data_IF_600177497901
#
_entry.id   IF_600177497901
#
_cell.length_a   1.000
_cell.length_b   1.000
_cell.length_c   1.000
_cell.angle_alpha   90.00
_cell.angle_beta   90.00
_cell.angle_gamma   90.00
#
_symmetry.space_group_name_H-M   'P 1'
#
loop_
_entity.id
_entity.type
_entity.pdbx_description
1 polymer ?
#
# COMPACT_ATOMS: atom_id res chain seq x y z
N UNK A 1 -33.19 19.79 -40.88
CA UNK A 1 -33.33 19.16 -40.24
C UNK A 1 -32.30 17.35 -40.63
N UNK A 2 -31.25 17.43 -40.19
CA UNK A 2 -31.04 16.98 -38.35
C UNK A 2 -29.49 17.11 -38.52
N UNK A 3 -28.80 17.93 -37.38
CA UNK A 3 -27.58 18.13 -36.61
C UNK A 3 -27.35 16.60 -36.06
N UNK A 4 -26.25 16.15 -36.75
CA UNK A 4 -25.95 15.19 -35.15
C UNK A 4 -24.66 15.47 -34.43
N UNK A 5 -24.94 15.76 -33.41
CA UNK A 5 -23.81 15.98 -32.48
C UNK A 5 -23.00 14.44 -32.05
N UNK A 6 -21.44 14.55 -32.15
CA UNK A 6 -20.98 13.62 -31.72
C UNK A 6 -20.72 14.02 -30.78
N UNK A 7 -21.00 13.44 -29.40
CA UNK A 7 -20.95 13.56 -27.75
C UNK A 7 -19.08 12.74 -27.56
N UNK A 8 -18.50 13.62 -27.81
CA UNK A 8 -16.70 13.06 -27.26
C UNK A 8 -16.89 12.46 -25.94
N UNK A 9 -16.66 11.76 -25.46
CA UNK A 9 -16.85 11.53 -23.65
C UNK A 9 -15.35 11.96 -22.93
N UNK A 10 -15.93 13.04 -22.54
CA UNK A 10 -14.44 13.17 -21.77
C UNK A 10 -14.27 12.60 -20.54
N UNK A 11 -13.67 11.41 -20.60
CA UNK A 11 -12.50 10.68 -19.95
C UNK A 11 -11.71 11.47 -18.74
N UNK A 12 -12.89 12.04 -17.99
CA UNK A 12 -11.96 12.68 -16.40
C UNK A 12 -10.89 11.66 -15.73
N UNK A 13 -10.18 11.65 -16.16
CA UNK A 13 -8.88 11.07 -14.88
C UNK A 13 -8.77 11.57 -13.92
N UNK A 14 -10.17 11.65 -13.10
CA UNK A 14 -10.06 12.10 -11.83
C UNK A 14 -8.88 11.24 -11.09
N UNK A 15 -7.89 12.19 -10.92
CA UNK A 15 -6.77 11.68 -10.09
C UNK A 15 -7.34 12.09 -8.89
N UNK A 16 -8.46 11.22 -7.97
CA UNK A 16 -8.35 11.21 -6.45
C UNK A 16 -6.98 11.10 -5.89
N UNK A 17 -6.61 12.30 -5.60
CA UNK A 17 -5.63 12.54 -5.31
C UNK A 17 -6.18 12.13 -3.76
N UNK A 18 -5.61 10.87 -3.11
CA UNK A 18 -6.45 10.74 -1.42
C UNK A 18 -6.21 12.04 -0.42
N UNK A 19 -7.53 12.22 -0.87
CA UNK A 19 -7.86 13.68 0.50
C UNK A 19 -7.69 12.66 2.09
N UNK A 20 -6.39 13.40 2.13
CA UNK A 20 -6.06 13.11 3.68
C UNK A 20 -7.40 13.83 4.98
N UNK A 21 -8.04 12.87 4.92
CA UNK A 21 -9.32 13.17 6.03
C UNK A 21 -8.58 12.98 7.53
N UNK A 22 -9.01 13.84 8.36
CA UNK A 22 -8.86 13.45 9.96
C UNK A 22 -9.45 12.24 9.71
N UNK A 23 -9.18 11.26 10.89
CA UNK A 23 -9.93 9.94 11.66
C UNK A 23 -10.74 10.47 12.77
N UNK A 24 -11.41 10.32 12.94
CA UNK A 24 -12.40 10.59 14.17
C UNK A 24 -13.30 8.81 14.62
N UNK A 25 -12.89 8.07 15.27
CA UNK A 25 -13.84 6.96 15.60
C UNK A 25 -13.99 7.27 17.26
N UNK A 26 -15.51 6.49 18.03
CA UNK A 26 -15.46 6.48 18.85
C UNK A 26 -15.86 4.89 19.11
N UNK A 27 -15.94 4.14 20.28
CA UNK A 27 -16.59 2.72 20.12
C UNK A 27 -16.60 2.69 21.69
N UNK A 28 -17.49 1.93 22.19
CA UNK A 28 -18.02 1.49 23.19
C UNK A 28 -18.55 0.57 23.47
N UNK A 29 -18.70 0.33 22.54
CA UNK A 29 -19.13 -1.12 22.61
C UNK A 29 -18.90 -2.63 21.40
N UNK A 30 -18.34 -3.35 21.13
CA UNK A 30 -17.31 -4.07 20.17
C UNK A 30 -18.33 -5.50 19.81
N UNK A 31 -18.97 -5.71 18.57
CA UNK A 31 -19.43 -6.64 18.01
C UNK A 31 -19.07 -7.38 17.08
N UNK A 32 -19.29 -8.44 16.92
CA UNK A 32 -18.37 -9.28 15.50
C UNK A 32 -19.12 -9.34 14.07
N UNK A 33 -20.01 -8.64 13.90
CA UNK A 33 -20.36 -8.02 12.80
C UNK A 33 -19.68 -6.67 12.13
N UNK A 34 -19.17 -6.14 13.37
CA UNK A 34 -18.63 -4.70 13.12
C UNK A 34 -17.66 -4.78 11.85
N UNK A 35 -17.80 -3.91 11.08
CA UNK A 35 -16.65 -4.36 9.79
C UNK A 35 -15.41 -2.83 10.39
N UNK A 36 -15.50 -2.02 11.48
CA UNK A 36 -14.64 -1.13 11.90
C UNK A 36 -13.39 -1.91 12.64
N UNK A 37 -13.34 -2.71 13.18
CA UNK A 37 -12.49 -3.30 13.97
C UNK A 37 -12.08 -5.12 13.26
N UNK A 38 -10.44 -5.09 12.62
CA UNK A 38 -10.38 -6.08 12.50
C UNK A 38 -9.47 -7.20 13.78
N UNK A 39 -9.92 -7.89 14.00
CA UNK A 39 -9.29 -9.31 14.85
C UNK A 39 -8.28 -10.22 14.40
N UNK A 40 -7.22 -10.03 15.05
CA UNK A 40 -5.76 -11.21 14.41
C UNK A 40 -5.46 -11.95 15.44
N UNK A 41 -5.27 -13.35 15.40
CA UNK A 41 -4.72 -14.05 16.09
C UNK A 41 -5.88 -14.59 17.42
N UNK A 42 -5.33 -14.50 18.53
CA UNK A 42 -6.38 -14.72 19.19
C UNK A 42 -7.37 -13.77 19.46
N UNK A 43 -7.84 -12.58 19.67
CA UNK A 43 -8.47 -11.20 19.68
C UNK A 43 -10.02 -11.63 19.28
N UNK A 44 -10.51 -11.26 20.21
CA UNK A 44 -11.99 -11.60 19.46
C UNK A 44 -12.97 -10.62 20.72
N UNK A 45 -14.17 -10.05 19.87
CA UNK A 45 -14.91 -9.32 20.41
C UNK A 45 -15.90 -10.14 21.35
N UNK A 46 -16.30 -10.02 22.34
CA UNK A 46 -17.04 -10.62 23.51
C UNK A 46 -17.60 -9.94 24.55
N UNK A 47 -18.21 -9.86 24.92
CA UNK A 47 -19.97 -9.56 25.57
C UNK A 47 -19.37 -7.82 25.79
N UNK A 48 -19.63 -7.24 24.39
CA UNK A 48 -19.74 -5.86 24.16
C UNK A 48 -18.22 -5.17 24.31
N UNK A 49 -16.87 -6.13 24.76
CA UNK A 49 -15.84 -5.81 24.84
C UNK A 49 -14.75 -6.65 23.80
N UNK A 50 -13.31 -6.42 24.02
CA UNK A 50 -12.39 -7.10 22.90
C UNK A 50 -11.60 -8.12 24.17
N UNK A 51 -12.01 -9.60 24.06
CA UNK A 51 -10.78 -9.87 24.78
C UNK A 51 -9.85 -10.16 24.17
N UNK A 52 -8.23 -9.75 24.32
CA UNK A 52 -7.43 -9.85 23.04
C UNK A 52 -6.77 -11.44 23.25
N UNK A 53 -7.02 -12.12 24.42
CA UNK A 53 -6.38 -13.53 24.57
C UNK A 53 -7.55 -14.45 25.43
N UNK A 54 -8.61 -14.58 24.22
CA UNK A 54 -9.50 -15.54 25.34
C UNK A 54 -9.19 -16.80 25.56
N UNK A 55 -8.15 -17.55 24.88
CA UNK A 55 -7.76 -18.88 25.16
C UNK A 55 -6.63 -19.30 26.03
N UNK A 56 -7.08 -18.42 27.23
CA UNK A 56 -6.35 -18.68 28.58
C UNK A 56 -5.90 -19.67 29.45
N UNK A 57 -6.14 -21.05 28.67
CA UNK A 57 -5.46 -22.50 29.03
C UNK A 57 -4.18 -23.01 27.98
N UNK A 58 -4.64 -22.30 27.29
CA UNK A 58 -3.02 -21.96 25.81
C UNK A 58 -2.34 -21.18 26.22
N UNK A 59 -0.94 -21.86 26.03
CA UNK A 59 0.14 -20.92 25.91
C UNK A 59 0.61 -20.56 25.08
N UNK A 60 1.33 -19.21 24.88
CA UNK A 60 2.28 -18.50 23.96
C UNK A 60 0.93 -18.40 22.87
N UNK A 61 0.26 -17.26 23.32
CA UNK A 61 -0.90 -16.52 22.62
C UNK A 61 -0.37 -15.47 21.92
N UNK A 62 -0.81 -15.00 21.04
CA UNK A 62 -0.91 -13.41 20.08
C UNK A 62 -2.37 -12.97 20.11
N UNK A 63 -2.79 -11.65 20.23
CA UNK A 63 -3.89 -11.17 19.64
C UNK A 63 -4.01 -9.77 19.52
N UNK A 64 -4.18 -9.78 18.41
CA UNK A 64 -4.42 -7.83 17.95
C UNK A 64 -5.89 -7.59 17.65
N UNK A 65 -5.74 -6.38 17.48
CA UNK A 65 -7.48 -5.72 17.25
C UNK A 65 -6.70 -4.20 16.72
N UNK A 66 -7.12 -4.27 15.39
CA UNK A 66 -6.66 -3.05 14.71
C UNK A 66 -8.25 -2.37 14.40
N UNK A 67 -7.80 -0.91 14.16
CA UNK A 67 -8.87 0.03 13.17
C UNK A 67 -8.27 -0.44 12.08
N UNK A 68 -9.55 -0.50 10.89
CA UNK A 68 -9.97 -1.44 9.63
C UNK A 68 -9.63 -0.64 8.29
N UNK A 69 -9.27 0.62 8.97
CA UNK A 69 -8.94 1.95 7.70
C UNK A 69 -7.37 2.22 8.34
N UNK A 70 -6.82 2.91 7.47
CA UNK A 70 -5.65 3.17 7.77
C UNK A 70 -6.01 4.72 8.24
N UNK A 71 -4.99 4.89 9.10
CA UNK A 71 -4.59 6.69 9.49
C UNK A 71 -3.52 7.58 8.60
N UNK A 72 -4.16 8.27 8.36
CA UNK A 72 -2.31 9.13 7.34
C UNK A 72 -2.34 9.89 8.72
N UNK A 73 -0.84 9.81 9.33
CA UNK A 73 -0.05 10.34 10.36
C UNK A 73 0.60 12.07 9.70
N UNK A 74 1.31 11.81 8.71
CA UNK A 74 2.05 13.10 7.65
C UNK A 74 1.74 12.77 6.35
N UNK A 75 1.85 14.28 5.73
CA UNK A 75 2.08 14.50 4.64
C UNK A 75 3.09 14.13 3.77
N UNK A 76 3.74 13.17 2.76
CA UNK A 76 4.95 13.66 1.97
C UNK A 76 5.62 14.50 1.44
N UNK A 77 4.14 15.52 0.95
CA UNK A 77 4.64 16.54 0.06
C UNK A 77 4.66 18.02 0.85
N UNK A 78 4.07 18.25 1.70
CA UNK A 78 3.79 19.23 3.03
C UNK A 78 5.15 19.09 4.41
N UNK A 79 5.32 17.97 4.55
CA UNK A 79 5.66 17.34 5.49
C UNK A 79 5.06 17.97 6.77
N UNK A 80 4.02 17.79 6.70
CA UNK A 80 3.04 18.46 7.72
C UNK A 80 2.36 17.14 8.57
N UNK A 81 2.85 17.26 9.79
CA UNK A 81 2.29 16.04 10.70
C UNK A 81 1.22 16.79 11.47
N UNK A 82 0.83 15.63 11.58
CA UNK A 82 -0.97 15.87 12.47
C UNK A 82 -0.70 15.58 14.06
N UNK A 83 -1.26 16.42 14.60
CA UNK A 83 -1.54 15.90 16.40
C UNK A 83 -2.51 14.93 16.01
N UNK A 84 -2.42 13.66 17.03
CA UNK A 84 -3.61 12.58 17.41
C UNK A 84 -3.77 12.47 19.19
N UNK A 85 -4.86 12.11 19.01
CA UNK A 85 -5.09 11.59 20.60
C UNK A 85 -6.25 10.32 20.81
N UNK A 86 -5.26 9.54 21.54
CA UNK A 86 -6.74 8.32 21.65
C UNK A 86 -6.85 7.99 22.92
N UNK A 87 -7.66 7.39 23.22
CA UNK A 87 -8.43 7.33 25.05
C UNK A 87 -8.65 5.93 24.36
N UNK A 88 -8.89 5.16 25.71
CA UNK A 88 -9.42 3.99 25.29
C UNK A 88 -9.63 3.14 27.24
N UNK A 89 -10.57 2.60 27.34
CA UNK A 89 -11.20 1.46 28.87
C UNK A 89 -10.36 0.50 28.66
N UNK A 90 -9.19 -0.24 29.30
CA UNK A 90 -8.86 -1.70 29.74
C UNK A 90 -9.02 -1.93 30.69
N UNK A 91 -8.81 -3.31 30.96
CA UNK A 91 -8.47 -3.63 32.39
C UNK A 91 -7.54 -5.36 31.88
N UNK A 92 -6.43 -5.55 32.80
CA UNK A 92 -5.75 -6.52 32.81
C UNK A 92 -6.06 -7.69 34.00
N UNK A 93 -5.84 -8.62 34.28
CA UNK A 93 -6.15 -9.77 35.23
C UNK A 93 -5.08 -10.99 35.26
N UNK A 94 -4.68 -10.72 36.68
CA UNK A 94 -3.43 -11.78 36.66
C UNK A 94 -3.67 -12.87 37.35
N UNK A 95 -4.94 -13.25 36.70
CA UNK A 95 -5.52 -14.29 38.03
C UNK A 95 -5.28 -14.59 39.35
N UNK A 96 -5.02 -13.81 39.78
CA UNK A 96 -4.74 -13.98 41.45
C UNK A 96 -3.22 -14.49 41.85
N UNK A 97 -2.37 -14.66 40.87
CA UNK A 97 -1.23 -15.02 40.85
C UNK A 97 -0.29 -14.33 41.21
N UNK A 98 0.47 -14.26 42.28
CA UNK A 98 2.13 -13.18 42.26
C UNK A 98 2.60 -13.15 41.13
N UNK A 99 3.54 -12.23 41.49
CA UNK A 99 4.52 -11.79 40.03
C UNK A 99 5.63 -12.94 40.64
N UNK A 100 6.54 -13.74 39.37
CA UNK A 100 6.28 -13.36 38.01
C UNK A 100 5.55 -14.50 37.51
N UNK A 101 4.22 -14.94 38.02
CA UNK A 101 3.43 -15.87 37.32
C UNK A 101 2.50 -15.10 36.57
N UNK A 102 2.08 -14.08 35.97
CA UNK A 102 1.92 -13.50 35.27
C UNK A 102 2.06 -13.02 33.82
N UNK A 103 1.69 -12.71 32.89
CA UNK A 103 2.24 -12.13 31.61
C UNK A 103 1.66 -12.35 30.82
N UNK A 104 2.34 -11.55 29.06
CA UNK A 104 3.39 -10.28 29.13
C UNK A 104 3.13 -8.75 28.40
N UNK A 105 1.53 -8.12 28.79
CA UNK A 105 1.23 -6.90 28.69
C UNK A 105 0.47 -6.97 27.34
N UNK A 106 -0.10 -5.36 27.58
CA UNK A 106 -0.77 -4.52 26.60
C UNK A 106 0.03 -4.10 25.63
N UNK A 107 0.07 -3.70 24.53
CA UNK A 107 0.69 -2.57 23.59
C UNK A 107 -0.88 -2.17 23.11
N UNK A 108 -0.36 -0.62 23.01
CA UNK A 108 -1.21 0.02 21.23
C UNK A 108 -0.03 0.79 20.73
N UNK A 109 -0.46 0.60 19.46
CA UNK A 109 1.01 0.61 18.34
C UNK A 109 0.22 1.53 17.29
N UNK A 110 0.98 1.68 16.25
CA UNK A 110 0.89 2.60 15.22
C UNK A 110 2.48 1.68 14.54
N UNK A 111 1.55 1.10 13.26
CA UNK A 111 2.80 0.48 12.19
C UNK A 111 2.79 0.55 10.71
N UNK A 112 3.03 -0.30 9.89
CA UNK A 112 3.15 0.44 8.65
C UNK A 112 1.85 -0.49 7.99
N UNK A 113 0.85 -0.25 7.28
CA UNK A 113 -0.09 -0.55 6.70
C UNK A 113 0.03 -2.16 6.14
N UNK A 114 -0.36 -3.14 6.46
CA UNK A 114 -0.01 -4.48 6.16
C UNK A 114 0.86 -4.53 6.85
N UNK A 115 1.12 -4.30 8.29
CA UNK A 115 1.90 -5.08 9.32
C UNK A 115 1.27 -6.56 9.70
N UNK A 116 2.21 -7.54 9.68
CA UNK A 116 1.62 -8.56 10.03
C UNK A 116 2.32 -9.21 11.63
N UNK A 117 1.71 -9.86 11.85
CA UNK A 117 2.15 -10.44 13.22
C UNK A 117 3.02 -11.41 12.90
N UNK A 118 4.72 -11.11 13.62
CA UNK A 118 6.15 -11.83 13.42
C UNK A 118 5.85 -13.21 13.90
N UNK A 119 6.21 -13.80 12.87
CA UNK A 119 6.50 -15.14 13.59
C UNK A 119 7.32 -15.42 14.68
N UNK A 120 6.63 -16.51 15.47
CA UNK A 120 7.53 -17.09 16.84
C UNK A 120 7.65 -15.23 17.73
N UNK A 121 6.56 -14.82 17.93
CA UNK A 121 6.28 -13.20 18.60
C UNK A 121 5.08 -13.46 19.96
N UNK A 122 5.26 -14.62 20.21
CA UNK A 122 4.36 -14.61 21.84
C UNK A 122 4.99 -14.43 22.85
N UNK A 123 5.00 -14.21 24.36
CA UNK A 123 5.44 -14.04 25.12
C UNK A 123 5.55 -12.55 25.31
N UNK A 124 6.79 -11.72 25.66
CA UNK A 124 7.81 -10.58 25.62
C UNK A 124 7.90 -10.10 24.91
N UNK A 125 7.61 -10.93 23.10
CA UNK A 125 7.80 -10.05 22.07
C UNK A 125 6.56 -9.56 22.21
N UNK A 126 5.49 -9.43 23.05
CA UNK A 126 4.22 -8.43 22.56
C UNK A 126 3.16 -8.62 21.38
N UNK A 127 3.40 -9.77 20.29
CA UNK A 127 2.87 -10.07 19.29
C UNK A 127 3.32 -8.79 18.15
N UNK A 128 4.46 -7.94 18.43
CA UNK A 128 5.07 -6.91 17.59
C UNK A 128 6.20 -7.52 17.01
N UNK A 129 7.31 -7.86 18.02
CA UNK A 129 8.27 -8.38 17.62
C UNK A 129 8.96 -9.41 17.66
N UNK A 130 9.90 -10.29 17.14
CA UNK A 130 10.72 -11.41 17.15
C UNK A 130 12.10 -11.09 17.21
N UNK A 131 13.16 -12.46 17.63
CA UNK A 131 14.04 -12.65 17.70
C UNK A 131 15.33 -11.58 16.75
N UNK A 132 14.70 -11.20 15.46
CA UNK A 132 15.29 -10.79 14.48
C UNK A 132 14.98 -9.32 14.34
N UNK A 133 13.79 -9.54 14.40
CA UNK A 133 13.46 -7.31 14.87
C UNK A 133 13.18 -7.32 16.35
N UNK A 134 13.55 -7.24 17.34
CA UNK A 134 13.33 -6.82 18.54
C UNK A 134 14.19 -5.81 18.71
N UNK A 135 15.08 -5.25 17.49
CA UNK A 135 15.82 -3.82 17.66
C UNK A 135 15.90 -3.51 16.01
N UNK A 136 14.92 -3.00 15.58
CA UNK A 136 15.50 -2.64 14.08
C UNK A 136 14.68 -1.47 13.50
N UNK A 137 15.51 -0.69 13.03
CA UNK A 137 14.92 0.56 12.24
C UNK A 137 14.01 0.03 11.34
N UNK A 138 14.31 -1.08 10.53
CA UNK A 138 13.07 -1.71 9.40
C UNK A 138 11.56 -1.68 9.83
N UNK A 139 11.49 -2.21 11.18
CA UNK A 139 9.76 -2.21 12.11
C UNK A 139 9.24 -1.33 11.44
N UNK A 140 9.95 0.10 11.80
CA UNK A 140 9.09 1.04 11.65
C UNK A 140 7.53 1.08 12.22
N UNK A 141 8.18 1.16 13.89
CA UNK A 141 6.84 1.40 14.82
C UNK A 141 6.95 1.46 15.98
N UNK A 142 5.92 2.19 16.32
CA UNK A 142 5.68 2.91 17.60
C UNK A 142 5.14 2.57 18.39
N UNK A 143 4.78 1.86 19.71
CA UNK A 143 4.29 1.67 20.77
C UNK A 143 4.02 2.03 21.94
N UNK A 144 3.07 1.93 22.87
CA UNK A 144 2.80 2.30 24.45
C UNK A 144 2.64 0.88 24.87
N UNK A 145 3.69 0.38 25.85
CA UNK A 145 3.27 -0.88 26.62
C UNK A 145 2.73 -0.70 28.17
N UNK A 146 1.93 -1.63 28.21
CA UNK A 146 1.59 -1.81 29.62
C UNK A 146 2.59 -3.33 30.18
N UNK A 147 3.40 -3.34 30.26
CA UNK A 147 4.18 -4.87 30.89
C UNK A 147 4.34 -5.13 31.87
N UNK A 148 3.66 -6.49 32.02
CA UNK A 148 3.58 -7.38 33.74
C UNK A 148 4.69 -7.49 33.85
N UNK A 149 5.59 -8.17 33.04
CA UNK A 149 6.31 -9.22 32.91
C UNK A 149 7.98 -8.69 32.51
N UNK A 150 8.98 -9.10 33.79
CA UNK A 150 10.36 -8.36 33.60
C UNK A 150 10.81 -9.25 33.09
N UNK A 151 11.13 -9.19 31.59
CA UNK A 151 12.21 -9.75 30.87
C UNK A 151 13.58 -9.10 30.71
N UNK A 152 14.49 -10.01 31.39
CA UNK A 152 15.89 -9.58 31.86
C UNK A 152 17.15 -8.99 30.86
N UNK A 153 16.60 -9.97 29.43
CA UNK A 153 17.39 -9.47 28.69
C UNK A 153 17.36 -7.69 28.18
N UNK A 154 15.61 -6.98 28.03
CA UNK A 154 15.51 -5.86 27.92
C UNK A 154 14.84 -4.91 28.61
N UNK A 155 14.47 -5.80 29.49
CA UNK A 155 13.16 -4.86 30.32
C UNK A 155 13.92 -3.81 31.51
N UNK A 156 14.05 -2.93 32.03
CA UNK A 156 13.68 -2.84 33.46
C UNK A 156 13.72 -3.39 34.20
N UNK A 157 14.31 -3.62 35.60
CA UNK A 157 13.90 -4.42 36.82
C UNK A 157 12.68 -4.05 37.57
N UNK A 158 11.65 -3.95 36.62
CA UNK A 158 10.45 -3.61 37.01
C UNK A 158 9.29 -3.97 36.42
N UNK A 159 7.99 -4.20 36.22
CA UNK A 159 7.09 -4.42 35.71
C UNK A 159 7.04 -2.40 35.46
N UNK A 160 6.38 -2.17 34.12
CA UNK A 160 7.06 -0.50 33.54
C UNK A 160 5.46 -0.41 32.50
N UNK A 161 5.30 1.06 32.68
CA UNK A 161 4.32 1.56 31.22
C UNK A 161 5.83 2.23 30.38
N UNK A 162 5.45 1.80 28.91
CA UNK A 162 6.98 2.44 27.88
C UNK A 162 6.06 3.31 27.00
N UNK A 163 7.56 3.62 26.08
CA UNK A 163 6.79 4.19 25.10
C UNK A 163 8.45 3.73 24.29
N UNK A 164 7.92 3.02 23.11
CA UNK A 164 8.81 2.19 22.53
C UNK A 164 8.85 2.56 21.06
N UNK A 165 10.35 2.71 20.45
CA UNK A 165 10.48 2.48 18.85
C UNK A 165 11.36 2.09 18.32
N UNK A 166 10.99 1.35 17.28
CA UNK A 166 12.31 -0.30 16.60
C UNK A 166 12.42 -0.92 17.20
N UNK A 167 12.15 -0.98 18.48
CA UNK A 167 12.68 -1.85 19.45
C UNK A 167 11.70 -2.31 20.28
N UNK A 168 12.17 -3.64 21.05
CA UNK A 168 11.24 -4.13 22.17
C UNK A 168 11.58 -3.23 23.53
N UNK A 169 13.21 -3.22 23.22
CA UNK A 169 13.64 -1.68 24.67
C UNK A 169 12.65 -0.70 24.67
N UNK A 170 11.48 -0.46 25.73
CA UNK A 170 11.43 0.98 25.89
C UNK A 170 12.68 2.14 25.91
N UNK A 171 12.04 3.59 25.41
CA UNK A 171 12.98 4.41 24.90
C UNK A 171 13.20 5.38 25.99
N UNK A 172 11.43 4.79 26.61
CA UNK A 172 10.94 5.79 28.20
C UNK A 172 10.53 5.06 28.82
N UNK A 173 10.82 4.76 30.39
CA UNK A 173 9.19 3.63 31.00
C UNK A 173 9.28 4.64 32.54
N UNK A 174 8.29 3.97 32.78
CA UNK A 174 8.03 4.35 34.67
C UNK A 174 7.36 2.94 34.84
N UNK A 175 7.77 2.95 36.29
CA UNK A 175 7.21 1.59 37.33
C UNK A 175 5.79 1.65 37.43
N UNK A 176 5.27 0.56 37.05
CA UNK A 176 4.03 0.23 37.45
C UNK A 176 3.76 -0.98 38.00
N UNK A 177 2.87 -1.64 38.26
CA UNK A 177 2.39 -2.69 39.38
C UNK A 177 1.03 -2.96 38.87
N UNK A 178 1.28 -4.07 37.83
CA UNK A 178 0.46 -4.69 37.31
C UNK A 178 -0.94 -6.00 38.26
N UNK A 179 -0.24 -6.74 39.31
CA UNK A 179 -1.02 -7.11 40.37
C UNK A 179 -1.63 -6.09 41.00
N UNK A 180 -1.12 -5.18 41.72
CA UNK A 180 -1.99 -4.36 42.57
C UNK A 180 -2.92 -3.50 41.77
N UNK A 181 -2.97 -3.34 40.57
CA UNK A 181 -4.19 -2.84 39.69
C UNK A 181 -5.30 -4.14 39.52
N UNK A 182 -4.99 -5.43 39.55
CA UNK A 182 -5.32 -6.58 38.79
C UNK A 182 -6.62 -6.74 39.03
N UNK A 183 -7.67 -6.88 37.72
CA UNK A 183 -9.19 -6.68 37.34
C UNK A 183 -9.96 -5.08 37.61
N UNK A 184 -9.02 -3.88 37.79
CA UNK A 184 -9.66 -2.72 37.97
C UNK A 184 -9.47 -2.02 36.56
N UNK A 185 -10.42 -1.02 35.96
CA UNK A 185 -10.27 -0.87 35.21
C UNK A 185 -9.21 0.36 35.00
N UNK A 186 -8.78 0.67 33.94
CA UNK A 186 -7.77 1.65 33.47
C UNK A 186 -8.16 2.43 32.30
N UNK A 187 -8.17 3.97 32.79
CA UNK A 187 -8.52 4.96 31.12
C UNK A 187 -7.02 5.33 30.88
N UNK A 188 -6.84 4.98 29.54
CA UNK A 188 -5.30 5.21 28.99
C UNK A 188 -5.63 6.78 27.73
N UNK A 189 -5.04 7.72 27.91
CA UNK A 189 -5.17 8.61 27.17
C UNK A 189 -3.71 8.93 26.56
N UNK A 190 -3.40 8.65 25.07
CA UNK A 190 -2.41 8.78 24.30
C UNK A 190 -2.69 9.88 23.42
N UNK A 191 -1.70 10.89 23.77
CA UNK A 191 -1.73 12.37 22.90
C UNK A 191 -0.15 12.01 22.43
N UNK A 192 -0.18 12.85 20.90
CA UNK A 192 0.82 13.14 20.47
C UNK A 192 0.47 14.50 19.63
N UNK A 193 1.70 15.91 19.60
CA UNK A 193 1.35 16.91 19.86
C UNK A 193 2.61 16.95 18.75
N UNK A 194 2.27 17.28 16.89
CA UNK A 194 2.93 17.68 16.11
C UNK A 194 3.98 18.92 16.32
N UNK A 195 3.74 20.32 16.89
CA UNK A 195 4.09 21.10 17.10
C UNK A 195 5.23 21.07 18.21
N UNK A 196 5.17 20.01 19.17
CA UNK A 196 6.46 19.76 20.37
C UNK A 196 6.81 18.55 20.31
N UNK A 197 6.60 17.64 19.06
CA UNK A 197 7.19 16.30 18.69
C UNK A 197 6.50 15.63 19.98
N UNK A 198 5.60 16.04 21.17
CA UNK A 198 5.62 15.17 21.82
C UNK A 198 4.66 13.94 22.02
N UNK A 199 5.13 12.97 22.15
CA UNK A 199 3.96 11.35 22.47
C UNK A 199 3.64 11.24 24.00
N UNK A 200 2.98 11.80 24.83
CA UNK A 200 2.50 11.63 26.07
C UNK A 200 1.37 10.53 26.36
N UNK A 201 1.59 9.82 27.28
CA UNK A 201 0.39 9.01 27.91
C UNK A 201 0.49 9.44 29.26
N UNK A 202 -1.00 9.09 30.03
CA UNK A 202 -1.64 8.94 30.94
C UNK A 202 -2.30 8.15 31.67
N UNK A 203 -2.77 7.47 32.68
CA UNK A 203 -3.56 6.58 32.79
C UNK A 203 -4.11 6.76 34.31
N UNK A 204 -5.09 6.57 34.37
CA UNK A 204 -6.19 6.31 36.12
C UNK A 204 -6.96 5.29 36.35
N UNK A 205 -6.65 4.49 37.26
CA UNK A 205 -7.68 3.63 37.41
C UNK A 205 -8.92 4.07 38.06
N UNK A 206 -9.78 2.89 38.11
CA UNK A 206 -11.23 3.72 38.26
C UNK A 206 -11.37 3.62 40.10
N UNK A 207 -10.76 2.72 40.62
CA UNK A 207 -10.78 1.93 41.95
C UNK A 207 -9.76 1.52 42.88
N UNK A 208 -8.74 1.84 42.22
CA UNK A 208 -7.55 1.53 43.36
C UNK A 208 -6.54 2.72 42.47
N UNK A 209 -5.52 3.45 43.68
CA UNK A 209 -4.95 4.26 43.61
C UNK A 209 -3.22 4.07 44.62
N UNK A 210 -2.31 4.47 43.99
CA UNK A 210 -1.44 4.44 44.55
C UNK A 210 -0.37 5.79 44.75
N UNK A 211 -0.92 6.75 45.55
CA UNK A 211 -0.16 8.26 45.57
C UNK A 211 1.84 7.98 45.31
N UNK A 212 2.68 7.45 45.22
CA UNK A 212 3.72 7.05 44.60
C UNK A 212 3.76 7.07 43.14
N UNK A 213 2.70 6.42 42.97
CA UNK A 213 2.85 5.61 41.17
C UNK A 213 3.11 6.68 40.40
N UNK A 214 3.65 6.56 39.87
CA UNK A 214 3.81 7.90 38.41
C UNK A 214 2.76 7.76 37.37
N UNK A 215 1.52 8.22 37.12
CA UNK A 215 0.79 7.34 36.34
C UNK A 215 0.39 8.21 34.44
N UNK A 216 1.71 8.82 34.64
CA UNK A 216 2.45 9.87 33.18
C UNK A 216 3.73 8.97 32.97
N UNK A 217 3.96 9.56 31.25
CA UNK A 217 5.22 9.66 30.77
C UNK A 217 5.02 9.86 29.59
N UNK A 218 6.19 11.11 28.87
CA UNK A 218 6.49 11.12 27.71
C UNK A 218 7.61 11.34 26.74
N UNK A 219 7.75 11.09 25.70
CA UNK A 219 8.47 10.98 24.95
C UNK A 219 8.52 12.15 23.61
N UNK A 220 10.28 12.98 23.48
CA UNK A 220 10.16 13.26 22.20
C UNK A 220 10.21 12.71 20.58
N UNK A 221 9.44 12.90 19.71
CA UNK A 221 9.88 11.87 19.38
C UNK A 221 8.82 12.54 17.49
N UNK A 222 10.16 12.72 16.79
CA UNK A 222 9.66 12.79 15.63
C UNK A 222 9.00 11.58 14.19
N UNK A 223 7.43 11.56 14.60
CA UNK A 223 6.82 10.32 13.65
C UNK A 223 7.14 10.16 12.40
N UNK A 224 7.37 11.27 11.73
CA UNK A 224 8.01 11.63 10.36
C UNK A 224 9.72 10.49 10.06
N UNK A 225 10.33 10.37 10.92
CA UNK A 225 11.89 9.85 11.05
C UNK A 225 11.30 8.40 11.04
N UNK A 226 10.22 7.60 11.51
CA UNK A 226 10.03 6.32 12.20
C UNK A 226 9.27 5.74 11.22
N UNK A 227 8.08 6.06 11.23
CA UNK A 227 6.83 5.90 10.46
C UNK A 227 6.40 6.01 9.00
N UNK A 228 5.54 5.35 8.47
CA UNK A 228 5.62 5.84 6.89
C UNK A 228 3.91 6.94 7.10
N UNK A 229 3.76 7.42 5.71
CA UNK A 229 2.34 8.20 6.20
C UNK A 229 0.92 7.74 6.06
N UNK A 230 0.92 6.84 6.28
CA UNK A 230 -0.29 6.05 6.45
C UNK A 230 0.17 4.74 7.46
N UNK A 231 -0.52 4.46 8.29
CA UNK A 231 -0.07 3.52 9.31
C UNK A 231 -1.58 2.58 9.64
N UNK A 232 -1.39 1.60 10.25
CA UNK A 232 -2.17 1.03 11.11
C UNK A 232 -2.50 1.67 12.57
N UNK A 233 -3.25 1.67 13.21
CA UNK A 233 -3.06 1.52 14.68
C UNK A 233 -4.26 0.68 15.49
N UNK A 234 -3.53 0.01 16.59
CA UNK A 234 -3.90 -0.91 16.91
C UNK A 234 -3.71 -1.57 18.03
N UNK A 235 -4.66 -2.68 19.06
CA UNK A 235 -3.52 -3.13 19.93
C UNK A 235 -3.09 -4.21 19.92
N UNK A 236 -2.00 -5.12 20.56
CA UNK A 236 -1.57 -5.88 20.49
C UNK A 236 -1.34 -6.70 22.19
N UNK A 237 -1.21 -7.79 22.20
CA UNK A 237 -1.14 -8.73 23.82
C UNK A 237 -0.35 -9.92 23.35
N UNK A 238 0.31 -10.92 23.94
CA UNK A 238 0.93 -11.81 24.12
C UNK A 238 0.96 -12.11 25.32
N UNK A 239 1.12 -13.36 25.31
CA UNK A 239 1.24 -14.48 26.63
C UNK A 239 2.12 -15.50 26.39
N UNK A 240 2.63 -16.20 27.66
CA UNK A 240 3.93 -17.18 27.23
C UNK A 240 3.26 -18.94 27.80
N UNK A 241 4.42 -18.95 28.81
CA UNK A 241 3.58 -20.28 30.11
C UNK A 241 2.87 -19.69 30.98
N UNK A 242 3.08 -18.54 31.13
CA UNK A 242 1.90 -17.53 32.71
C UNK A 242 0.75 -16.49 31.49
N UNK A 243 -0.43 -16.96 31.67
CA UNK A 243 -1.31 -16.22 31.14
C UNK A 243 -1.64 -14.91 31.69
N UNK A 244 -2.60 -14.19 31.17
CA UNK A 244 -3.35 -13.30 31.68
C UNK A 244 -4.24 -12.90 31.14
N UNK A 245 -5.03 -12.11 31.66
CA UNK A 245 -6.21 -11.97 30.53
C UNK A 245 -6.07 -10.22 30.66
N UNK A 246 -6.58 -9.87 29.23
CA UNK A 246 -6.31 -8.52 28.78
C UNK A 246 -8.04 -8.37 27.88
N UNK A 247 -8.48 -7.72 28.80
CA UNK A 247 -9.56 -6.74 27.74
C UNK A 247 -9.83 -5.71 27.64
N UNK A 248 -10.27 -5.30 26.30
CA UNK A 248 -10.33 -3.25 25.82
C UNK A 248 -12.21 -3.43 26.02
N UNK A 249 -12.48 -2.31 26.56
CA UNK A 249 -13.50 -2.07 26.77
C UNK A 249 -14.48 -1.14 25.61
N UNK A 250 -13.46 0.17 25.43
CA UNK A 250 -14.05 1.38 24.71
C UNK A 250 -12.75 1.60 23.96
N UNK A 251 -12.78 2.49 23.21
CA UNK A 251 -11.77 2.49 22.33
C UNK A 251 -12.46 4.56 21.52
N UNK A 252 -11.39 4.81 21.40
CA UNK A 252 -11.64 6.19 20.82
C UNK A 252 -10.52 6.32 20.23
N UNK A 253 -10.29 7.35 18.64
CA UNK A 253 -9.10 7.90 18.56
C UNK A 253 -9.65 9.44 17.39
N UNK A 254 -8.87 9.99 16.95
CA UNK A 254 -8.92 11.05 16.66
C UNK A 254 -7.47 11.97 16.37
N UNK A 255 -7.58 12.22 14.94
CA UNK A 255 -6.65 13.07 14.50
C UNK A 255 -6.67 14.21 13.37
N UNK A 256 -5.94 15.21 13.67
CA UNK A 256 -6.00 16.86 13.21
C UNK A 256 -5.81 17.03 11.79
N UNK A 257 -5.52 15.83 10.93
CA UNK A 257 -5.11 16.58 9.45
C UNK A 257 -6.21 16.60 8.89
N UNK A 258 -6.71 18.11 8.68
CA UNK A 258 -7.79 18.81 7.79
C UNK A 258 -6.48 19.17 6.60
N UNK A 259 -5.71 18.54 5.89
CA UNK A 259 -5.02 19.51 4.75
C UNK A 259 -6.21 20.03 4.16
N UNK A 260 -6.45 20.95 4.39
CA UNK A 260 -7.37 22.03 3.49
C UNK A 260 -6.61 22.04 2.28
N UNK A 261 -6.74 22.08 0.89
CA UNK A 261 -6.53 22.10 -0.52
C UNK A 261 -5.99 23.70 -0.49
N UNK A 262 -4.53 24.24 0.09
CA UNK A 262 -3.92 25.60 -0.66
C UNK A 262 -4.50 25.71 -2.17
N UNK A 263 -5.67 26.56 -2.13
CA UNK A 263 -6.51 26.67 -3.47
C UNK A 263 -4.84 26.71 -4.24
N UNK A 264 -5.25 25.72 -5.12
CA UNK A 264 -5.14 24.98 -6.28
C UNK A 264 -5.43 25.96 -7.47
N UNK A 265 -5.90 27.28 -7.37
CA UNK A 265 -5.86 28.03 -8.27
C UNK A 265 -4.78 28.74 -8.90
N UNK A 266 -3.56 28.70 -8.19
CA UNK A 266 -2.56 29.48 -8.93
C UNK A 266 -1.59 28.47 -9.61
N UNK A 267 -1.86 27.26 -8.74
CA UNK A 267 -0.76 26.12 -9.57
C UNK A 267 -1.25 25.50 -10.49
N UNK A 268 -2.68 26.04 -10.32
CA UNK A 268 -3.46 24.88 -11.30
C UNK A 268 -3.76 26.16 -12.71
N UNK A 269 -3.45 27.32 -12.72
CA UNK A 269 -3.41 28.45 -13.61
C UNK A 269 -1.91 28.30 -14.58
N UNK A 270 -0.58 28.11 -13.40
CA UNK A 270 0.88 27.79 -14.25
C UNK A 270 0.80 26.88 -14.72
N UNK A 271 0.16 25.51 -14.24
CA UNK A 271 0.42 23.97 -14.89
C UNK A 271 -0.44 24.05 -16.47
N UNK A 272 -1.81 24.30 -16.40
CA UNK A 272 -2.81 24.96 -17.46
C UNK A 272 -1.92 25.86 -18.24
N UNK A 273 -1.56 27.05 -17.94
CA UNK A 273 -0.87 27.84 -18.99
C UNK A 273 0.69 27.16 -19.77
N UNK A 274 1.25 26.34 -19.21
CA UNK A 274 2.45 25.59 -19.56
C UNK A 274 1.78 24.62 -20.52
N UNK A 275 0.87 23.90 -20.16
CA UNK A 275 0.00 22.98 -21.07
C UNK A 275 -0.61 23.04 -22.52
N UNK A 276 -1.11 24.61 -21.88
CA UNK A 276 -2.02 25.19 -23.76
C UNK A 276 -0.92 26.01 -23.93
N UNK A 277 0.59 26.18 -24.13
CA UNK A 277 1.24 26.48 -25.07
C UNK A 277 2.30 25.84 -25.75
N UNK A 278 2.36 24.34 -25.01
CA UNK A 278 3.17 23.35 -25.58
C UNK A 278 2.26 22.33 -26.48
N UNK A 279 0.98 22.74 -26.02
CA UNK A 279 -0.39 21.75 -26.97
C UNK A 279 -0.60 22.45 -28.07
N UNK A 280 -0.43 24.12 -27.89
CA UNK A 280 -0.71 24.76 -29.24
C UNK A 280 0.10 24.97 -30.43
N UNK A 281 1.08 25.00 -29.41
CA UNK A 281 2.48 24.41 -30.68
C UNK A 281 2.83 23.40 -31.51
N UNK A 282 2.29 22.33 -30.57
CA UNK A 282 2.11 21.33 -31.34
C UNK A 282 1.08 20.88 -32.30
N UNK A 283 -0.22 21.37 -32.31
CA UNK A 283 -1.47 21.62 -33.34
C UNK A 283 -1.09 22.71 -34.17
N UNK A 284 -0.02 22.93 -34.01
CA UNK A 284 0.39 24.27 -35.08
C UNK A 284 1.43 23.85 -35.75
N UNK A 285 2.37 23.59 -35.11
CA UNK A 285 3.33 22.43 -35.94
C UNK A 285 2.65 21.46 -36.78
N UNK A 286 1.97 20.67 -36.60
CA UNK A 286 1.07 19.37 -36.99
C UNK A 286 0.20 19.91 -38.18
N UNK A 287 -0.57 21.23 -37.75
CA UNK A 287 -1.41 21.62 -39.16
C UNK A 287 -0.44 22.19 -40.10
N UNK A 288 0.79 22.85 -39.91
CA UNK A 288 2.06 23.44 -40.99
C UNK A 288 2.55 21.88 -41.95
N UNK A 289 3.00 20.74 -40.96
CA UNK A 289 3.27 19.98 -41.80
C UNK A 289 2.18 18.66 -42.71
N UNK A 290 0.96 18.60 -41.90
CA UNK A 290 -0.14 18.88 -42.77
C UNK A 290 -0.45 19.18 -43.88
N UNK A 291 -0.12 20.46 -43.80
CA UNK A 291 -0.39 21.19 -45.16
C UNK A 291 0.55 21.37 -46.00
N UNK A 292 1.94 20.76 -45.95
CA UNK A 292 3.21 20.90 -46.41
C UNK A 292 3.04 19.42 -46.79
N UNK A 293 2.73 18.11 -46.75
CA UNK A 293 2.29 16.87 -47.13
C UNK A 293 1.06 17.22 -48.07
N UNK A 294 0.23 18.00 -48.05
CA UNK A 294 -1.03 18.09 -49.08
C UNK A 294 -0.65 18.43 -49.96
N UNK A 295 0.26 19.51 -49.84
CA UNK A 295 0.75 20.62 -50.70
C UNK A 295 1.73 19.20 -51.71
N UNK A 296 2.24 18.82 -50.90
CA UNK A 296 3.41 17.81 -52.08
C UNK A 296 2.85 16.85 -52.49
N UNK A 297 1.31 16.30 -52.05
CA UNK A 297 0.51 15.44 -52.70
C UNK A 297 -0.34 15.99 -53.84
N UNK A 298 -0.39 16.99 -53.57
CA UNK A 298 -1.16 17.75 -55.00
C UNK A 298 -0.64 17.66 -56.42
N UNK A 299 0.94 17.55 -55.75
CA UNK A 299 1.79 18.24 -56.82
C UNK A 299 2.41 16.94 -57.72
N UNK A 300 1.84 15.42 -57.50
CA UNK A 300 1.68 14.08 -57.68
C UNK A 300 0.98 13.63 -58.49
N UNK A 301 -0.48 14.16 -58.92
CA UNK A 301 -1.80 13.90 -59.80
C UNK A 301 -1.47 14.28 -60.88
N UNK A 302 -0.31 13.87 -61.50
CA UNK A 302 -0.62 14.12 -63.35
C UNK A 302 0.11 13.12 -64.06
N UNK A 303 -0.48 12.14 -64.94
CA UNK A 303 0.09 11.23 -65.11
C UNK A 303 -0.16 9.47 -64.42
N UNK A 304 -1.03 8.76 -64.90
CA UNK A 304 -1.62 8.05 -66.04
C UNK A 304 -2.54 7.14 -66.17
N UNK A 305 -3.81 7.61 -67.12
CA UNK A 305 -4.88 6.73 -67.79
C UNK A 305 -3.74 5.02 -68.50
N UNK A 306 -4.15 3.92 -68.59
CA UNK A 306 -5.36 3.17 -68.69
C UNK A 306 -5.22 1.96 -68.27
N UNK A 307 -6.67 1.04 -68.49
CA UNK A 307 -6.73 -0.09 -68.47
C UNK A 307 -6.38 -1.12 -67.56
N UNK A 308 -7.13 -2.09 -67.39
CA UNK A 308 -8.60 -3.14 -68.05
C UNK A 308 -9.42 -3.40 -66.89
N UNK A 309 -10.44 -3.79 -66.79
CA UNK A 309 -11.60 -4.40 -65.68
C UNK A 309 -11.18 -5.94 -66.19
N UNK A 310 -11.39 -6.68 -65.61
CA UNK A 310 -12.77 -8.18 -65.27
C UNK A 310 -12.40 -8.61 -64.07
N UNK A 311 -13.38 -9.15 -63.42
CA UNK A 311 -13.60 -10.47 -62.56
C UNK A 311 -13.49 -9.92 -60.92
N UNK A 312 -15.16 -9.66 -61.18
CA UNK A 312 -15.93 -9.67 -60.28
C UNK A 312 -16.50 -11.49 -60.18
N UNK A 313 -16.49 -11.72 -59.13
CA UNK A 313 -17.00 -13.39 -58.59
C UNK A 313 -16.22 -14.66 -58.68
N UNK A 314 -15.64 -14.17 -57.46
CA UNK A 314 -15.77 -15.71 -56.35
C UNK A 314 -15.45 -15.51 -54.97
N UNK A 315 -16.49 -15.15 -54.54
CA UNK A 315 -16.91 -15.29 -53.05
C UNK A 315 -17.62 -16.64 -52.42
N UNK A 316 -17.15 -17.00 -51.77
CA UNK A 316 -17.04 -18.13 -50.74
C UNK A 316 -16.25 -18.99 -50.66
N UNK A 317 -15.51 -19.48 -49.24
CA UNK A 317 -16.32 -19.28 -47.84
C UNK A 317 -14.45 -19.27 -46.78
N UNK A 318 -14.59 -17.93 -46.13
CA UNK A 318 -14.83 -18.41 -45.01
C UNK A 318 -15.02 -16.72 -44.01
N UNK A 319 -16.28 -16.28 -43.51
CA UNK A 319 -16.20 -15.77 -42.29
C UNK A 319 -16.84 -16.44 -41.79
N UNK A 320 -16.23 -16.92 -40.68
CA UNK A 320 -16.66 -16.73 -39.22
C UNK A 320 -15.42 -17.16 -38.44
N UNK A 321 -14.43 -16.14 -37.09
CA UNK A 321 -15.30 -16.01 -36.22
C UNK A 321 -14.64 -14.63 -35.60
N UNK A 322 -15.51 -13.39 -35.69
CA UNK A 322 -15.91 -12.70 -34.61
C UNK A 322 -14.56 -11.26 -34.66
N UNK A 323 -15.28 -10.40 -35.51
CA UNK A 323 -14.79 -9.23 -35.17
C UNK A 323 -15.33 -8.81 -34.30
N UNK A 324 -14.68 -8.11 -33.11
CA UNK A 324 -14.60 -7.90 -31.60
C UNK A 324 -13.73 -6.32 -31.72
N UNK A 325 -14.18 -5.55 -31.56
CA UNK A 325 -13.10 -4.42 -31.54
C UNK A 325 -13.78 -3.92 -29.94
N UNK A 326 -13.27 -5.25 -28.94
CA UNK A 326 -12.91 -5.05 -27.20
C UNK A 326 -11.49 -4.20 -27.16
N UNK A 327 -11.72 -4.02 -25.52
CA UNK A 327 -10.11 -3.34 -25.23
C UNK A 327 -9.05 -4.39 -25.34
N UNK A 328 -7.89 -3.46 -26.18
CA UNK A 328 -6.35 -4.12 -26.21
C UNK A 328 -6.13 -4.46 -24.70
N UNK A 329 -5.81 -6.34 -25.46
CA UNK A 329 -5.67 -6.78 -23.61
C UNK A 329 -4.37 -6.26 -23.59
N UNK A 330 -3.66 -5.81 -22.22
CA UNK A 330 -3.20 -5.07 -21.68
C UNK A 330 -1.43 -5.95 -22.05
N UNK A 331 -1.86 -7.28 -22.24
CA UNK A 331 -0.50 -8.03 -23.24
C UNK A 331 0.13 -7.35 -24.31
N UNK A 332 -0.58 -6.64 -25.36
CA UNK A 332 0.09 -6.15 -26.63
C UNK A 332 0.47 -4.97 -26.04
N UNK A 333 -0.13 -3.92 -25.70
CA UNK A 333 0.13 -2.67 -24.72
C UNK A 333 1.39 -2.60 -24.54
N UNK A 334 1.98 -3.66 -23.48
CA UNK A 334 3.61 -3.87 -22.86
C UNK A 334 4.64 -3.90 -24.47
N UNK A 335 4.39 -4.80 -24.81
CA UNK A 335 5.11 -4.81 -26.46
C UNK A 335 4.86 -3.24 -27.38
N UNK A 336 4.09 -2.54 -27.24
CA UNK A 336 3.66 -1.16 -27.86
C UNK A 336 4.69 -0.59 -27.23
N UNK A 337 4.48 -0.51 -25.99
CA UNK A 337 5.35 0.47 -25.08
C UNK A 337 7.27 0.00 -25.37
N UNK A 338 7.47 -0.99 -24.96
CA UNK A 338 8.98 -1.20 -24.94
C UNK A 338 9.23 -1.22 -26.66
N UNK A 339 8.35 -1.51 -27.68
CA UNK A 339 9.08 -1.20 -28.91
C UNK A 339 8.75 0.11 -29.75
N UNK A 340 8.13 0.73 -29.33
CA UNK A 340 7.63 2.44 -29.62
C UNK A 340 6.74 2.30 -30.89
N UNK A 341 6.21 0.54 -31.25
CA UNK A 341 5.34 0.74 -32.71
C UNK A 341 4.22 0.13 -32.44
N UNK A 342 3.25 0.84 -32.98
CA UNK A 342 1.90 0.81 -32.92
C UNK A 342 1.54 -0.77 -34.16
N UNK A 343 0.71 -1.97 -33.43
CA UNK A 343 0.50 -2.67 -34.32
C UNK A 343 -0.82 -1.99 -35.05
N UNK A 344 -0.43 -2.80 -36.25
CA UNK A 344 -1.57 -2.39 -37.75
C UNK A 344 -0.98 -1.31 -38.46
N UNK A 345 0.21 -1.38 -38.44
CA UNK A 345 1.09 -1.16 -39.78
C UNK A 345 1.83 -1.64 -40.73
N UNK A 346 1.90 -2.12 -41.57
CA UNK A 346 3.16 -3.12 -42.63
C UNK A 346 4.39 -2.68 -42.33
N UNK A 347 5.30 -3.21 -42.14
CA UNK A 347 6.86 -2.73 -42.25
C UNK A 347 7.05 -2.13 -43.33
N UNK A 348 6.85 -1.10 -43.67
CA UNK A 348 7.85 -0.59 -44.41
C UNK A 348 9.69 -0.93 -44.49
N UNK A 349 9.75 -1.37 -45.76
CA UNK A 349 11.00 -2.55 -45.69
C UNK A 349 10.90 -3.68 -45.56
N UNK A 350 10.32 -4.75 -46.41
CA UNK A 350 10.46 -6.32 -46.70
C UNK A 350 9.97 -6.99 -45.41
N UNK A 351 9.20 -7.15 -44.97
CA UNK A 351 8.67 -8.51 -44.92
C UNK A 351 7.40 -8.03 -44.04
N UNK A 352 5.91 -9.09 -44.74
CA UNK A 352 4.68 -8.83 -44.24
C UNK A 352 4.46 -9.51 -42.80
N UNK A 353 5.50 -9.32 -41.94
CA UNK A 353 5.43 -10.04 -40.81
C UNK A 353 4.77 -8.99 -39.58
N UNK A 354 3.73 -8.59 -39.01
CA UNK A 354 2.86 -8.05 -37.63
C UNK A 354 3.89 -8.16 -36.89
N UNK A 355 3.93 -7.24 -35.70
CA UNK A 355 4.98 -6.82 -34.98
C UNK A 355 4.70 -7.98 -33.54
N UNK A 356 3.67 -9.08 -33.68
CA UNK A 356 4.23 -10.18 -32.72
C UNK A 356 5.00 -10.90 -33.05
N UNK A 357 5.02 -11.35 -34.49
CA UNK A 357 5.80 -11.87 -34.98
C UNK A 357 7.90 -11.51 -35.39
N UNK A 358 7.52 -10.37 -35.93
CA UNK A 358 8.75 -9.61 -35.72
C UNK A 358 9.70 -10.06 -34.09
N UNK A 359 8.67 -9.83 -33.03
CA UNK A 359 9.58 -9.42 -32.10
C UNK A 359 9.99 -11.36 -31.19
N UNK A 360 9.05 -12.00 -31.83
CA UNK A 360 9.46 -13.27 -31.78
C UNK A 360 10.17 -13.95 -32.41
N UNK A 361 10.63 -13.80 -33.47
CA UNK A 361 11.81 -13.50 -34.16
C UNK A 361 13.38 -13.17 -33.76
N UNK A 362 13.19 -11.93 -32.82
CA UNK A 362 14.05 -11.27 -32.21
C UNK A 362 14.66 -11.93 -30.78
N UNK A 363 13.28 -12.91 -30.35
CA UNK A 363 13.53 -13.32 -29.39
C UNK A 363 14.51 -14.60 -29.45
N UNK A 364 14.29 -15.58 -30.64
CA UNK A 364 14.55 -16.32 -31.40
C UNK A 364 15.99 -16.54 -31.36
N UNK A 365 16.90 -15.46 -32.07
CA UNK A 365 18.07 -14.85 -32.28
C UNK A 365 18.99 -14.66 -31.14
N UNK A 366 18.06 -14.09 -29.86
CA UNK A 366 18.60 -13.47 -28.68
C UNK A 366 19.46 -11.72 -28.90
N UNK A 367 18.23 -11.70 -30.02
CA UNK A 367 18.93 -10.10 -30.75
C UNK A 367 17.78 -9.04 -29.72
N UNK A 368 16.90 -9.18 -28.47
CA UNK A 368 16.06 -8.43 -27.63
C UNK A 368 15.93 -6.94 -28.01
N UNK A 369 17.35 -6.51 -27.66
CA UNK A 369 17.53 -5.12 -27.75
C UNK A 369 17.38 -4.38 -28.83
N UNK A 370 17.50 -5.28 -30.10
CA UNK A 370 16.74 -4.49 -31.16
C UNK A 370 15.48 -3.98 -31.25
N UNK A 371 14.81 -4.80 -30.73
CA UNK A 371 13.37 -4.27 -30.58
C UNK A 371 12.63 -3.24 -30.15
N UNK A 372 14.00 -2.75 -28.97
CA UNK A 372 13.81 -1.37 -28.55
C UNK A 372 13.60 -0.08 -28.89
N UNK A 373 12.77 0.74 -28.44
CA UNK A 373 12.64 1.83 -29.28
C UNK A 373 14.12 3.16 -28.47
N UNK A 374 14.78 3.62 -30.02
CA UNK A 374 15.64 3.93 -30.12
C UNK A 374 15.80 5.78 -29.06
N UNK A 375 14.28 6.51 -28.80
CA UNK A 375 14.52 7.10 -27.65
C UNK A 375 14.53 6.69 -26.29
N UNK A 376 14.34 5.04 -25.88
CA UNK A 376 14.47 4.78 -24.73
C UNK A 376 15.71 4.34 -24.49
N UNK A 377 17.04 4.66 -25.26
CA UNK A 377 18.17 4.08 -25.06
C UNK A 377 19.06 4.43 -24.27
N UNK A 378 18.52 5.20 -23.56
CA UNK A 378 19.57 6.27 -22.97
C UNK A 378 19.33 6.55 -21.35
N UNK A 379 17.92 5.24 -20.60
CA UNK A 379 17.32 5.69 -19.44
C UNK A 379 17.34 4.28 -18.93
N UNK A 380 17.19 3.09 -19.28
CA UNK A 380 16.77 2.23 -19.01
C UNK A 380 17.82 1.10 -18.99
N UNK A 381 18.27 -0.06 -17.55
CA UNK A 381 18.76 -0.95 -17.73
C UNK A 381 18.71 -2.14 -18.71
N UNK A 382 19.68 -2.53 -19.63
CA UNK A 382 19.54 -3.48 -20.46
C UNK A 382 18.64 -4.72 -19.97
N UNK A 383 19.00 -5.13 -18.79
CA UNK A 383 17.95 -6.51 -18.05
C UNK A 383 16.54 -6.21 -18.05
N UNK A 384 16.26 -4.52 -17.82
CA UNK A 384 15.09 -4.23 -17.84
C UNK A 384 13.88 -4.08 -18.77
N UNK A 385 15.05 -4.18 -19.75
CA UNK A 385 14.20 -4.07 -21.04
C UNK A 385 13.85 -5.28 -21.71
N UNK A 386 15.03 -6.26 -21.47
CA UNK A 386 14.82 -7.66 -21.90
C UNK A 386 13.40 -8.47 -21.18
N UNK A 387 14.08 -7.99 -19.30
CA UNK A 387 12.67 -8.58 -18.79
C UNK A 387 11.18 -8.40 -19.16
N UNK A 388 10.98 -6.69 -19.70
CA UNK A 388 9.67 -6.06 -20.16
C UNK A 388 9.51 -7.15 -21.79
N UNK A 389 10.24 -6.91 -22.68
CA UNK A 389 9.62 -8.07 -23.90
C UNK A 389 9.74 -9.19 -23.59
N UNK A 390 10.42 -9.84 -22.69
CA UNK A 390 10.22 -11.26 -22.45
C UNK A 390 8.50 -11.78 -21.52
N UNK A 391 8.63 -11.05 -20.35
CA UNK A 391 7.00 -10.82 -20.26
C UNK A 391 6.10 -10.12 -20.97
N UNK A 392 5.99 -9.30 -22.10
CA UNK A 392 5.41 -9.43 -23.27
C UNK A 392 5.24 -10.38 -23.94
N UNK A 393 5.60 -11.35 -23.90
CA UNK A 393 5.77 -12.47 -25.26
C UNK A 393 5.61 -13.27 -24.23
N UNK A 394 5.70 -13.90 -23.08
CA UNK A 394 4.88 -14.31 -22.39
C UNK A 394 3.91 -14.26 -21.71
N UNK A 395 2.79 -13.27 -22.16
CA UNK A 395 1.65 -12.64 -21.82
C UNK A 395 0.97 -12.94 -23.24
N UNK A 396 1.38 -13.19 -24.55
CA UNK A 396 1.11 -12.78 -25.78
C UNK A 396 0.87 -14.53 -25.79
N UNK A 397 1.48 -15.63 -25.62
CA UNK A 397 1.56 -16.85 -25.84
C UNK A 397 0.43 -17.35 -26.72
N UNK A 398 0.73 -17.85 -27.88
CA UNK A 398 -0.26 -18.72 -28.82
C UNK A 398 -1.42 -19.68 -28.02
N UNK A 399 -0.70 -20.45 -27.01
CA UNK A 399 -1.31 -21.48 -26.11
C UNK A 399 -1.37 -20.62 -24.75
N UNK A 400 -2.69 -20.83 -24.64
CA UNK A 400 -3.37 -19.92 -23.63
C UNK A 400 -3.34 -20.92 -22.47
N UNK A 401 -2.73 -22.14 -21.85
CA UNK A 401 -2.46 -22.50 -20.76
C UNK A 401 -0.81 -22.50 -20.68
N UNK A 402 -0.09 -21.51 -21.40
CA UNK A 402 1.80 -21.47 -21.26
C UNK A 402 1.44 -20.00 -20.71
N UNK A 403 0.74 -19.29 -20.65
CA UNK A 403 0.61 -17.65 -20.12
C UNK A 403 0.44 -17.66 -18.67
N UNK A 404 1.02 -16.83 -18.44
CA UNK A 404 1.54 -16.34 -16.76
C UNK A 404 0.16 -16.27 -16.33
N UNK A 405 -0.32 -15.97 -14.70
CA UNK A 405 -1.04 -15.25 -14.41
C UNK A 405 -0.30 -14.08 -13.89
N UNK A 406 -1.39 -13.23 -13.80
CA UNK A 406 -0.78 -11.49 -13.73
C UNK A 406 0.13 -11.39 -12.50
N UNK A 407 0.00 -12.04 -11.13
CA UNK A 407 0.85 -12.27 -9.95
C UNK A 407 2.41 -12.76 -10.56
N UNK A 408 2.03 -13.81 -11.55
CA UNK A 408 3.55 -14.33 -11.86
C UNK A 408 4.41 -13.57 -12.93
N UNK A 409 3.04 -12.82 -13.86
CA UNK A 409 4.35 -11.55 -14.27
C UNK A 409 5.07 -10.58 -13.76
N UNK A 410 3.62 -9.79 -12.72
CA UNK A 410 4.56 -9.35 -11.90
C UNK A 410 5.88 -9.36 -10.92
N UNK A 411 5.94 -10.56 -10.51
CA UNK A 411 7.26 -11.03 -9.68
C UNK A 411 8.04 -11.51 -10.91
N UNK A 412 8.29 -11.42 -11.93
CA UNK A 412 9.24 -11.93 -12.86
C UNK A 412 9.68 -9.90 -13.39
N UNK A 413 8.81 -9.29 -13.66
CA UNK A 413 8.80 -7.54 -13.83
C UNK A 413 9.56 -6.79 -12.46
N UNK A 414 8.99 -7.38 -11.55
CA UNK A 414 10.13 -7.01 -10.28
C UNK A 414 10.98 -7.15 -9.75
N UNK A 415 12.00 -8.57 -10.81
CA UNK A 415 13.21 -9.23 -10.59
C UNK A 415 12.86 -10.56 -9.31
N UNK A 416 11.96 -10.63 -8.88
CA UNK A 416 11.68 -11.54 -7.53
C UNK A 416 11.20 -13.12 -8.01
N UNK A 417 11.79 -13.56 -9.49
CA UNK A 417 11.76 -14.59 -9.96
C UNK A 417 12.62 -15.06 -11.72
N UNK A 418 13.02 -15.73 -12.41
CA UNK A 418 14.04 -15.47 -13.30
C UNK A 418 12.82 -15.23 -14.18
N UNK A 419 13.59 -15.16 -15.82
CA UNK A 419 12.30 -15.39 -16.86
C UNK A 419 12.40 -16.12 -17.16
N UNK A 420 10.68 -16.65 -17.62
CA UNK A 420 10.67 -17.89 -18.28
C UNK A 420 11.38 -18.28 -19.84
N UNK A 421 11.53 -19.24 -20.01
CA UNK A 421 12.31 -19.95 -21.14
C UNK A 421 11.03 -20.23 -22.06
N UNK A 422 10.66 -19.32 -22.61
CA UNK A 422 10.18 -19.41 -24.19
C UNK A 422 9.89 -19.89 -25.54
N UNK A 423 9.03 -20.80 -25.50
CA UNK A 423 9.18 -21.84 -27.08
C UNK A 423 9.47 -20.76 -28.23
N UNK A 424 11.04 -21.33 -29.06
CA UNK A 424 11.25 -20.51 -29.75
C UNK A 424 10.93 -21.22 -31.21
#
# INVERSE_FOLDING_TARGET
MATIFYKLPFFLLLFLLPSANSVSFQISHFESNASNILYYGDAIPSVGAIEMINKVNYVCRVGWATYANRVQLWDSITKKLTNFATHYSSFLYTQGSPAPKYGHGLAFFLAPVGFEIPPDSAGGFLGLFNTTTSDSRKNQIVLVEFDSYVNVEWDPSVEHVGINKNSIASAVYTPWNASFHSGDTVDVWITYSASTKNLSVSWEYQTTSNAPENTSLFYEIDLREILPEWVTVGFSAATSQYGERVTIKSWEFSSSLDIKETNGKNAKKKKLLVGLTVSGGVLIAGAIIAFVIMWTWKGKEKKEEEETAETVNLALMNDDLGRGAGPRSFEVVALEIATGRRSGYPMEENFDVGLLQWVWNLYGRGDLLLAVDGKMENDLDEKQVECLIIVGLWCVQPDRNLRPSIRQAIRVLNFGATTPNLPT
#
